data_IF_893313833404
#
_entry.id   IF_893313833404
#
_cell.length_a   1.000
_cell.length_b   1.000
_cell.length_c   1.000
_cell.angle_alpha   90.00
_cell.angle_beta   90.00
_cell.angle_gamma   90.00
#
_symmetry.space_group_name_H-M   'P 1'
#
loop_
_entity.id
_entity.type
_entity.pdbx_description
1 polymer ?
#
# COMPACT_ATOMS: atom_id res chain seq x y z
N UNK A 1 8.88 3.34 -10.16
CA UNK A 1 9.13 2.70 -8.81
C UNK A 1 10.26 2.54 -8.09
N UNK A 2 10.80 3.00 -6.52
CA UNK A 2 11.47 3.31 -5.94
C UNK A 2 11.76 1.81 -5.43
N UNK A 3 13.15 1.66 -5.62
CA UNK A 3 13.37 0.19 -5.36
C UNK A 3 15.13 0.11 -4.47
N UNK A 4 15.50 0.09 -3.90
CA UNK A 4 16.67 0.02 -2.89
C UNK A 4 17.17 1.77 -3.36
N UNK A 5 16.39 3.25 -3.08
CA UNK A 5 16.28 3.93 -3.25
C UNK A 5 17.04 4.64 -4.65
N UNK A 6 16.45 3.82 -5.32
CA UNK A 6 16.97 4.00 -6.75
C UNK A 6 15.18 4.05 -7.64
N UNK A 7 15.40 4.80 -8.36
CA UNK A 7 14.38 4.84 -9.43
C UNK A 7 14.08 4.30 -10.52
N UNK A 8 13.34 3.31 -10.31
CA UNK A 8 13.63 1.95 -11.98
C UNK A 8 11.83 2.41 -12.74
N UNK A 9 12.29 2.49 -13.99
CA UNK A 9 11.47 2.30 -14.98
C UNK A 9 10.68 1.27 -15.29
N UNK A 10 9.50 1.16 -15.03
CA UNK A 10 8.30 0.12 -15.21
C UNK A 10 7.88 0.28 -16.92
N UNK A 11 8.45 -0.74 -18.19
CA UNK A 11 7.92 -0.69 -19.25
C UNK A 11 6.62 -1.67 -19.17
N UNK A 12 5.72 -1.11 -19.76
CA UNK A 12 4.33 -1.87 -20.41
C UNK A 12 4.70 -2.90 -21.23
N UNK A 13 4.27 -4.40 -20.39
CA UNK A 13 4.45 -5.14 -22.04
C UNK A 13 3.25 -5.64 -22.12
N UNK A 14 2.58 -5.86 -23.52
CA UNK A 14 1.71 -6.04 -24.03
C UNK A 14 1.11 -7.10 -23.78
N UNK A 15 -0.26 -6.75 -23.47
CA UNK A 15 -0.82 -8.02 -22.52
C UNK A 15 -0.96 -8.29 -21.52
N UNK A 16 -0.18 -7.58 -20.32
CA UNK A 16 0.40 -7.80 -19.30
C UNK A 16 -0.63 -6.58 -18.28
N UNK A 17 -0.72 -7.08 -16.96
CA UNK A 17 -0.59 -6.06 -15.89
C UNK A 17 0.30 -5.85 -14.67
N UNK A 18 0.45 -4.50 -14.27
CA UNK A 18 1.24 -4.14 -12.93
C UNK A 18 0.36 -4.38 -11.80
N UNK A 19 1.05 -5.26 -11.16
CA UNK A 19 0.22 -5.69 -9.80
C UNK A 19 1.30 -5.01 -8.69
N UNK A 20 0.79 -4.12 -7.52
CA UNK A 20 1.65 -3.67 -6.51
C UNK A 20 0.94 -4.09 -5.70
N UNK A 21 1.60 -4.16 -4.89
CA UNK A 21 0.90 -3.95 -2.90
C UNK A 21 0.58 -2.64 -2.32
N UNK A 22 -0.04 -2.59 -1.52
CA UNK A 22 -0.35 -1.25 -0.95
C UNK A 22 -0.23 -1.46 0.41
N UNK A 23 -0.36 -0.23 1.07
CA UNK A 23 -0.11 -0.29 2.95
C UNK A 23 -0.63 -1.15 3.51
N UNK A 24 -2.19 -1.34 3.91
CA UNK A 24 -3.01 -2.45 4.02
C UNK A 24 -2.49 -3.83 4.48
N UNK A 25 -2.06 -3.87 2.96
CA UNK A 25 -1.59 -5.29 2.83
C UNK A 25 -0.40 -5.42 3.30
N UNK A 26 0.63 -4.69 3.51
CA UNK A 26 1.69 -4.69 4.20
C UNK A 26 1.86 -5.33 5.47
N UNK A 27 0.65 -3.98 6.21
CA UNK A 27 0.21 -3.99 7.47
C UNK A 27 -0.56 -5.47 7.95
N UNK A 28 -1.03 -6.27 7.31
CA UNK A 28 -1.88 -7.51 7.52
C UNK A 28 -0.89 -8.32 7.70
N UNK A 29 -0.17 -8.62 6.73
CA UNK A 29 1.10 -9.06 6.68
C UNK A 29 2.33 -8.76 7.55
N UNK A 30 2.06 -8.08 8.01
CA UNK A 30 3.56 -7.73 8.91
C UNK A 30 4.48 -7.46 8.58
N UNK A 31 5.27 -7.03 7.30
CA UNK A 31 6.13 -6.42 6.78
C UNK A 31 6.36 -7.66 5.69
N UNK A 32 5.95 -8.76 5.60
CA UNK A 32 6.20 -10.26 4.51
C UNK A 32 6.20 -9.26 3.36
N UNK A 33 4.79 -8.29 3.12
CA UNK A 33 4.68 -7.89 1.74
C UNK A 33 5.20 -6.72 1.72
N UNK A 34 6.06 -5.73 1.32
CA UNK A 34 6.10 -4.61 0.71
C UNK A 34 5.58 -3.86 -0.25
N UNK A 35 4.47 -2.51 -0.03
CA UNK A 35 3.91 -1.50 -0.45
C UNK A 35 5.13 -0.66 -0.83
N UNK A 36 4.98 -0.69 -2.27
CA UNK A 36 6.57 0.75 -2.65
C UNK A 36 6.10 1.58 -3.36
N UNK A 37 6.76 2.72 -2.93
CA UNK A 37 6.61 4.14 -3.82
C UNK A 37 6.74 4.08 -5.12
N UNK A 38 5.40 4.44 -6.06
CA UNK A 38 5.68 4.82 -7.40
C UNK A 38 5.22 6.28 -7.73
N UNK A 39 5.48 6.51 -8.98
CA UNK A 39 5.33 7.55 -9.53
C UNK A 39 4.87 7.56 -11.02
N UNK A 40 4.18 8.55 -11.38
CA UNK A 40 4.03 8.62 -12.82
C UNK A 40 4.62 9.95 -13.47
N UNK A 41 5.22 9.90 -14.34
CA UNK A 41 6.29 10.92 -15.17
C UNK A 41 5.47 11.64 -16.29
N UNK A 42 5.06 12.90 -16.55
CA UNK A 42 4.91 13.20 -17.54
C UNK A 42 5.76 13.48 -19.24
N UNK A 43 5.31 12.94 -19.72
CA UNK A 43 6.41 12.88 -21.07
C UNK A 43 5.96 13.48 -22.12
N UNK A 44 6.71 14.11 -23.01
CA UNK A 44 6.50 15.13 -24.44
C UNK A 44 6.04 14.47 -25.45
N UNK A 45 6.21 13.02 -25.55
CA UNK A 45 6.28 12.29 -26.29
C UNK A 45 4.57 12.32 -27.15
N UNK A 46 3.57 12.20 -26.44
CA UNK A 46 2.50 12.39 -25.74
C UNK A 46 1.47 11.15 -25.22
N UNK A 47 -0.08 11.77 -25.22
CA UNK A 47 -0.90 10.78 -24.12
C UNK A 47 -0.56 9.56 -23.66
N UNK A 48 -0.50 9.45 -22.34
CA UNK A 48 -0.37 8.25 -21.62
C UNK A 48 -1.98 7.94 -21.05
N UNK A 49 -2.48 6.47 -21.49
CA UNK A 49 -3.73 6.15 -20.40
C UNK A 49 -3.48 4.99 -19.57
N UNK A 50 -3.70 5.20 -18.77
CA UNK A 50 -4.07 3.63 -17.42
C UNK A 50 -5.03 4.03 -16.75
N UNK A 51 -5.29 2.35 -16.73
CA UNK A 51 -6.97 2.29 -15.81
C UNK A 51 -6.42 1.26 -14.18
N UNK A 52 -6.20 2.09 -13.16
CA UNK A 52 -5.88 1.01 -12.13
C UNK A 52 -7.49 0.62 -11.87
N UNK A 53 -7.07 -0.31 -10.80
CA UNK A 53 -8.13 -1.10 -10.41
C UNK A 53 -7.36 -1.86 -9.03
N UNK A 54 -8.43 -0.95 -8.01
CA UNK A 54 -7.75 -1.50 -6.21
C UNK A 54 -8.56 -2.34 -5.77
N UNK A 55 -8.26 -3.67 -5.38
CA UNK A 55 -8.87 -4.81 -4.71
C UNK A 55 -8.87 -4.48 -3.06
N UNK A 56 -9.62 -3.71 -2.94
CA UNK A 56 -9.75 -3.53 -1.14
C UNK A 56 -10.94 -3.47 -0.61
N UNK A 57 -11.42 -3.72 0.70
CA UNK A 57 -12.42 -3.30 1.52
C UNK A 57 -12.89 -1.66 1.42
N UNK A 58 -12.95 -0.94 0.82
CA UNK A 58 -12.54 0.54 1.12
C UNK A 58 -14.29 0.72 1.77
N UNK A 59 -15.00 0.16 1.35
CA UNK A 59 -16.43 0.39 1.57
C UNK A 59 -17.32 -0.11 2.22
N UNK A 60 -16.14 -1.57 3.09
CA UNK A 60 -17.26 -2.03 4.35
C UNK A 60 -16.87 -1.47 5.62
N UNK A 61 -17.89 -0.91 6.12
CA UNK A 61 -18.28 0.02 7.31
C UNK A 61 -17.74 -1.09 8.55
N UNK A 62 -16.88 -1.94 8.56
CA UNK A 62 -16.98 -2.95 9.67
C UNK A 62 -16.36 -2.37 10.79
N UNK A 63 -16.68 -2.97 11.63
CA UNK A 63 -15.75 -2.80 13.15
C UNK A 63 -14.62 -4.01 13.21
N UNK A 64 -14.49 -4.23 12.28
CA UNK A 64 -13.29 -5.65 12.41
C UNK A 64 -12.07 -4.93 12.78
N UNK A 65 -11.38 -5.05 13.40
CA UNK A 65 -9.88 -4.92 13.53
C UNK A 65 -9.14 -5.81 12.85
N UNK A 66 -8.37 -4.67 11.90
CA UNK A 66 -7.54 -5.55 11.36
C UNK A 66 -5.50 -4.79 11.68
N UNK A 67 -5.04 -6.15 12.08
CA UNK A 67 -3.86 -5.87 12.08
C UNK A 67 -2.61 -7.52 11.38
N UNK A 68 -1.38 -7.29 12.60
CA UNK A 68 -0.97 -8.33 11.84
C UNK A 68 -1.46 -9.76 12.02
N UNK A 69 -1.49 -10.60 11.18
CA UNK A 69 -2.03 -12.23 10.67
C UNK A 69 -1.29 -12.56 11.61
N UNK A 70 -2.02 -13.28 12.33
CA UNK A 70 -1.51 -13.85 13.89
C UNK A 70 -0.71 -15.00 13.49
N UNK A 71 -1.15 -15.87 12.53
CA UNK A 71 -0.13 -16.98 11.95
C UNK A 71 0.78 -16.36 10.98
N UNK A 72 1.29 -15.47 10.55
CA UNK A 72 2.08 -14.76 10.39
C UNK A 72 3.26 -14.28 11.60
N UNK A 73 3.00 -14.39 12.66
CA UNK A 73 3.43 -13.94 14.03
C UNK A 73 4.54 -14.91 14.51
N UNK A 74 5.65 -14.27 15.20
CA UNK A 74 6.73 -15.49 15.87
C UNK A 74 7.25 -14.67 17.29
N UNK A 75 8.13 -15.42 18.39
CA UNK A 75 9.49 -14.67 19.22
C UNK A 75 10.26 -13.85 18.03
N UNK A 76 10.73 -14.26 16.91
CA UNK A 76 11.84 -13.52 15.86
C UNK A 76 10.39 -12.62 14.66
N UNK A 77 9.45 -12.60 14.80
CA UNK A 77 8.38 -11.52 14.30
C UNK A 77 7.92 -11.21 15.22
N UNK A 78 7.71 -10.12 15.82
CA UNK A 78 7.10 -9.74 16.40
C UNK A 78 5.75 -8.93 15.73
N UNK A 79 4.68 -8.44 16.19
CA UNK A 79 3.96 -7.23 15.41
C UNK A 79 4.63 -6.05 15.45
N UNK A 80 4.70 -5.65 13.95
CA UNK A 80 5.35 -4.06 13.92
C UNK A 80 4.03 -3.07 13.74
N UNK A 81 2.67 -3.60 13.98
CA UNK A 81 1.59 -2.76 13.66
C UNK A 81 0.70 -2.67 14.30
N UNK A 82 0.02 -1.65 14.97
CA UNK A 82 -1.33 -2.17 16.14
C UNK A 82 -2.51 -2.26 14.95
N UNK A 83 -3.13 -2.76 15.65
CA UNK A 83 -4.77 -2.87 14.93
C UNK A 83 -5.45 -1.90 14.98
N UNK A 84 -6.26 -1.41 13.42
CA UNK A 84 -7.14 -0.54 13.43
C UNK A 84 -8.44 -0.78 12.61
N UNK A 85 -9.52 -0.49 12.77
CA UNK A 85 -10.72 -0.51 11.87
C UNK A 85 -10.27 0.29 10.43
N UNK A 86 -10.57 -0.68 9.64
CA UNK A 86 -11.09 0.03 8.12
C UNK A 86 -11.39 1.30 8.24
N UNK A 87 -12.24 1.87 8.56
CA UNK A 87 -12.84 3.13 8.53
C UNK A 87 -11.84 4.18 9.42
N UNK A 88 -11.19 4.25 10.35
CA UNK A 88 -10.07 4.56 10.67
C UNK A 88 -8.45 5.30 9.58
N UNK A 89 -8.36 3.79 9.29
CA UNK A 89 -7.63 3.77 8.35
C UNK A 89 -7.43 4.84 7.45
N UNK A 90 -8.93 4.79 6.29
CA UNK A 90 -9.73 5.24 5.73
C UNK A 90 -9.61 6.47 5.83
N UNK A 91 -9.78 6.91 6.96
CA UNK A 91 -10.67 8.57 7.45
C UNK A 91 -9.06 8.83 7.97
N UNK A 92 -8.11 8.17 8.36
CA UNK A 92 -6.40 8.73 7.93
C UNK A 92 -5.99 8.87 6.79
N UNK A 93 -6.30 8.49 5.49
CA UNK A 93 -5.67 8.74 4.76
C UNK A 93 -6.16 10.09 3.99
N UNK A 94 -7.82 10.10 3.72
CA UNK A 94 -7.97 10.80 3.15
C UNK A 94 -7.75 12.46 3.92
N UNK A 95 -7.64 12.56 5.31
CA UNK A 95 -7.42 13.62 6.25
C UNK A 95 -6.22 14.11 5.70
N UNK A 96 -5.04 12.91 5.30
CA UNK A 96 -3.24 12.94 5.05
C UNK A 96 -3.43 14.18 4.17
N UNK A 97 -2.41 14.70 4.19
CA UNK A 97 -1.51 15.61 2.90
C UNK A 97 -1.69 15.00 1.63
N UNK A 98 -1.79 15.22 0.55
CA UNK A 98 -1.34 14.39 -0.86
C UNK A 98 0.14 14.35 -1.35
N UNK A 99 0.92 14.29 -0.60
CA UNK A 99 2.08 14.53 -0.48
C UNK A 99 2.89 12.87 -0.78
N UNK A 100 2.29 11.96 -0.61
CA UNK A 100 2.17 10.92 -1.56
C UNK A 100 3.14 10.07 -0.44
N UNK A 101 3.30 10.03 1.15
CA UNK A 101 3.97 9.66 1.78
C UNK A 101 3.02 8.32 2.50
N UNK A 102 4.18 7.68 2.70
CA UNK A 102 2.52 6.03 3.46
C UNK A 102 1.94 6.63 4.84
N UNK A 103 0.70 5.46 5.28
CA UNK A 103 0.04 5.51 6.02
C UNK A 103 0.72 4.53 7.40
N UNK A 104 1.72 3.80 7.04
CA UNK A 104 2.28 2.66 7.80
C UNK A 104 2.60 3.65 9.01
N UNK A 105 3.81 4.75 9.32
CA UNK A 105 4.07 5.03 10.15
C UNK A 105 3.23 5.60 11.38
N UNK A 106 2.26 5.94 11.29
CA UNK A 106 1.29 6.28 12.32
C UNK A 106 0.43 4.77 12.75
N UNK A 107 0.71 3.71 12.22
CA UNK A 107 0.10 2.60 12.45
C UNK A 107 1.27 1.53 13.06
N UNK A 108 2.42 1.98 13.31
CA UNK A 108 3.53 1.00 14.07
C UNK A 108 3.44 1.19 15.27
N UNK A 109 3.96 0.32 16.24
CA UNK A 109 3.86 -0.15 16.85
C UNK A 109 4.86 0.79 18.09
#
# INVERSE_FOLDING_TARGET
>A
VLHQNQWVNVPPIHGSLVINIGDFLQLISNDKLKSSEHRVIANKEGPRMSVPCFFSTFLNESTKLYGPIKELLSEENPPVYRETTRKDYTTYCNAKRLDGSSALPYLKL
#
